data_IF_694072941564
#
_entry.id   IF_694072941564
#
_cell.length_a   1.000
_cell.length_b   1.000
_cell.length_c   1.000
_cell.angle_alpha   90.00
_cell.angle_beta   90.00
_cell.angle_gamma   90.00
#
_symmetry.space_group_name_H-M   'P 1'
#
loop_
_entity.id
_entity.type
_entity.pdbx_description
1 polymer ?
#
# COMPACT_ATOMS: atom_id res chain seq x y z
N UNK A 1 -6.89 -5.07 30.14
CA UNK A 1 -8.36 -4.70 29.97
C UNK A 1 -7.84 -3.52 28.70
N UNK A 2 -8.20 -3.91 27.78
CA UNK A 2 -7.73 -3.37 26.48
C UNK A 2 -9.34 -3.03 25.75
N UNK A 3 -10.13 -4.55 25.46
CA UNK A 3 -11.85 -4.08 25.72
C UNK A 3 -12.76 -2.95 26.00
N UNK A 4 -12.46 -2.21 26.75
CA UNK A 4 -13.13 -1.08 27.53
C UNK A 4 -13.20 0.16 26.53
N UNK A 5 -11.88 0.49 25.66
CA UNK A 5 -11.74 2.03 25.14
C UNK A 5 -12.75 1.49 23.89
N UNK A 6 -13.70 1.90 24.13
CA UNK A 6 -14.81 2.33 22.94
C UNK A 6 -14.16 3.32 22.03
N UNK A 7 -12.88 2.87 21.80
CA UNK A 7 -11.98 4.34 20.65
C UNK A 7 -12.06 3.57 19.57
N UNK A 8 -12.71 3.78 18.66
CA UNK A 8 -12.54 3.43 17.43
C UNK A 8 -11.00 3.67 17.17
N UNK A 9 -9.65 3.07 17.01
CA UNK A 9 -8.70 3.42 16.38
C UNK A 9 -8.32 3.80 14.98
N UNK A 10 -7.77 4.72 14.80
CA UNK A 10 -7.39 5.73 13.93
C UNK A 10 -6.42 4.34 12.75
N UNK A 11 -7.26 4.02 11.63
CA UNK A 11 -6.55 3.46 10.94
C UNK A 11 -5.79 4.27 9.90
N UNK A 12 -5.19 3.71 8.61
CA UNK A 12 -4.15 4.22 7.66
C UNK A 12 -3.61 3.26 6.93
N UNK A 13 -4.20 3.62 5.95
CA UNK A 13 -3.43 2.44 4.69
C UNK A 13 -2.52 2.89 3.79
N UNK A 14 -1.49 2.53 3.49
CA UNK A 14 -0.73 3.05 1.66
C UNK A 14 -1.06 1.91 0.99
N UNK A 15 -0.93 2.63 -0.60
CA UNK A 15 -1.41 2.00 -1.88
C UNK A 15 -0.58 2.51 -2.62
N UNK A 16 0.32 1.70 -3.16
CA UNK A 16 0.80 1.72 -4.53
C UNK A 16 0.09 1.24 -5.97
N UNK A 17 0.54 2.07 -6.53
CA UNK A 17 -0.58 2.02 -7.59
C UNK A 17 0.82 1.55 -8.88
N UNK A 18 0.41 1.19 -10.12
CA UNK A 18 0.53 0.76 -11.53
C UNK A 18 -0.28 0.67 -12.68
N UNK A 19 0.38 1.52 -13.39
CA UNK A 19 -0.94 1.44 -15.07
C UNK A 19 0.07 0.99 -16.13
N UNK A 20 -0.28 -0.67 -16.76
CA UNK A 20 -0.42 -1.08 -17.62
C UNK A 20 -0.67 -0.07 -19.17
N UNK A 21 0.41 0.05 -20.10
CA UNK A 21 1.60 -0.65 -20.29
C UNK A 21 2.90 0.32 -19.48
N UNK A 22 2.45 1.54 -19.01
CA UNK A 22 3.54 2.34 -18.77
C UNK A 22 4.19 2.03 -17.49
N UNK A 23 3.76 1.18 -16.80
CA UNK A 23 4.48 1.17 -15.99
C UNK A 23 5.00 -0.54 -15.38
N UNK A 24 5.04 -1.20 -16.74
CA UNK A 24 5.21 -2.55 -17.00
C UNK A 24 4.38 -3.40 -18.34
N UNK A 25 4.81 -4.01 -19.13
CA UNK A 25 3.99 -5.20 -19.82
C UNK A 25 3.66 -6.01 -19.84
N UNK A 26 3.93 -6.80 -18.33
CA UNK A 26 4.24 -7.85 -17.58
C UNK A 26 3.45 -8.23 -16.28
N UNK A 27 2.55 -8.96 -15.72
CA UNK A 27 1.92 -8.82 -14.73
C UNK A 27 3.02 -8.63 -13.49
N UNK A 28 4.49 -9.29 -13.74
CA UNK A 28 5.38 -9.43 -12.68
C UNK A 28 5.79 -7.62 -12.69
N UNK A 29 5.77 -7.08 -13.59
CA UNK A 29 6.40 -5.35 -13.55
C UNK A 29 5.71 -4.77 -12.81
N UNK A 30 4.19 -4.87 -13.52
CA UNK A 30 3.54 -3.96 -12.55
C UNK A 30 3.49 -4.33 -11.26
N UNK A 31 3.26 -5.56 -10.83
CA UNK A 31 3.74 -6.08 -9.13
C UNK A 31 4.21 -5.23 -8.47
N UNK A 32 5.47 -5.52 -8.98
CA UNK A 32 6.79 -4.60 -8.43
C UNK A 32 6.95 -3.34 -8.42
N UNK A 33 6.28 -2.66 -9.84
CA UNK A 33 6.20 -1.38 -9.43
C UNK A 33 4.86 -1.14 -8.69
N UNK A 34 4.08 -1.80 -8.49
CA UNK A 34 3.29 -1.08 -7.22
C UNK A 34 3.43 -1.38 -6.10
N UNK A 35 4.01 -2.20 -5.48
CA UNK A 35 5.02 -2.91 -4.18
C UNK A 35 6.21 -1.77 -4.41
N UNK A 36 6.74 -1.41 -5.03
CA UNK A 36 7.93 -0.29 -4.67
C UNK A 36 7.16 1.28 -4.80
N UNK A 37 6.80 1.31 -5.39
CA UNK A 37 5.38 2.77 -4.71
C UNK A 37 4.26 2.99 -3.08
N UNK A 38 4.17 1.33 -3.07
CA UNK A 38 3.73 1.51 -1.55
C UNK A 38 5.08 1.50 -0.68
N UNK A 39 5.62 0.43 -0.88
CA UNK A 39 7.14 0.83 0.26
C UNK A 39 7.69 1.82 0.43
N UNK A 40 7.62 2.80 -0.85
CA UNK A 40 8.44 4.46 -0.69
C UNK A 40 7.26 5.41 0.21
N UNK A 41 5.64 5.08 0.11
CA UNK A 41 4.96 5.72 0.90
C UNK A 41 4.98 5.40 2.62
N UNK A 42 5.44 4.11 3.01
CA UNK A 42 5.88 4.02 4.23
C UNK A 42 6.07 5.04 4.93
N UNK A 43 5.88 5.03 6.62
CA UNK A 43 7.08 6.26 6.98
C UNK A 43 7.94 5.32 7.71
N UNK A 44 9.10 5.82 8.01
CA UNK A 44 10.32 5.45 9.04
C UNK A 44 10.13 5.20 10.21
#
# INVERSE_FOLDING_TARGET
>A
RLAADSLEPRLSASIGVAVYPQDGETIEALLVTADRELYGMKPV
#
